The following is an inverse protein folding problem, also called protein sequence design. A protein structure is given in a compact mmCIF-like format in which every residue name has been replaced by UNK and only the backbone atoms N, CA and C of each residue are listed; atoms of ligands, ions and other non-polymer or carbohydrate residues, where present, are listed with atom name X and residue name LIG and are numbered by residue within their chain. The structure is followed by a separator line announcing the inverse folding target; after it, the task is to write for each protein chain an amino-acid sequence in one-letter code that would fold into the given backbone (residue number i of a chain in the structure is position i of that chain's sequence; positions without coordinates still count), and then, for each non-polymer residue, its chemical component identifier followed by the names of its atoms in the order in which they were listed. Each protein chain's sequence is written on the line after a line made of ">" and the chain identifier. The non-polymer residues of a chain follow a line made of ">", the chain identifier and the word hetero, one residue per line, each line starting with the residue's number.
data_IF_282482161514
#
_entry.id   IF_282482161514
#
_cell.length_a   1.000
_cell.length_b   1.000
_cell.length_c   1.000
_cell.angle_alpha   90.00
_cell.angle_beta   90.00
_cell.angle_gamma   90.00
#
_symmetry.space_group_name_H-M   'P 1'
#
loop_
_entity.id
_entity.type
_entity.pdbx_description
1 polymer ?
#
# COMPACT_ATOMS: atom_id res chain seq x y z
N UNK A 1 4.72 -22.76 0.59
CA UNK A 1 2.46 -22.90 0.30
C UNK A 1 2.14 -21.33 0.25
N UNK A 2 1.56 -21.10 -0.33
CA UNK A 2 0.68 -19.87 -0.50
C UNK A 2 -0.88 -19.68 -0.19
N UNK A 3 -1.26 -19.36 1.10
CA UNK A 3 -3.15 -19.35 1.80
C UNK A 3 -3.43 -18.01 0.94
N UNK A 4 -4.86 -17.79 0.42
CA UNK A 4 -5.01 -17.01 -0.05
C UNK A 4 -6.45 -16.84 0.61
N UNK A 5 -7.03 -15.76 1.11
CA UNK A 5 -8.19 -15.39 2.15
C UNK A 5 -9.49 -14.51 1.04
N UNK A 6 -10.89 -14.73 1.30
CA UNK A 6 -11.64 -14.28 0.70
C UNK A 6 -11.63 -12.63 1.58
N UNK A 7 -11.18 -13.00 2.52
CA UNK A 7 -11.08 -11.45 3.61
C UNK A 7 -10.02 -10.63 3.55
N UNK A 8 -9.41 -10.59 1.73
CA UNK A 8 -8.49 -9.27 1.39
C UNK A 8 -7.04 -9.27 1.78
N UNK A 9 -6.46 -11.03 2.35
CA UNK A 9 -5.32 -10.94 2.75
C UNK A 9 -4.76 -12.48 2.15
N UNK A 10 -3.48 -12.58 2.40
CA UNK A 10 -2.51 -13.68 1.96
C UNK A 10 -1.59 -14.47 2.63
N UNK A 11 -1.34 -14.96 3.29
CA UNK A 11 0.29 -15.98 3.47
C UNK A 11 0.38 -16.46 2.91
N UNK A 12 2.01 -15.96 2.97
CA UNK A 12 3.27 -17.10 2.04
C UNK A 12 3.56 -18.36 3.00
N UNK A 13 2.12 -18.80 4.31
CA UNK A 13 2.62 -20.03 4.62
C UNK A 13 0.84 -20.53 4.87
N UNK A 14 1.11 -22.03 5.00
CA UNK A 14 -0.23 -22.59 4.98
C UNK A 14 -0.58 -22.26 6.46
N UNK A 15 -2.18 -21.86 6.00
CA UNK A 15 -2.63 -21.63 7.49
C UNK A 15 -4.74 -21.78 7.33
N UNK A 16 -4.89 -22.07 8.47
CA UNK A 16 -6.52 -22.11 8.23
C UNK A 16 -7.31 -21.04 9.45
N UNK A 17 -6.58 -19.84 9.10
CA UNK A 17 -6.73 -18.45 9.62
C UNK A 17 -7.77 -18.42 8.79
N UNK A 18 -9.00 -17.81 8.57
CA UNK A 18 -10.02 -17.46 8.54
C UNK A 18 -10.43 -15.87 8.88
N UNK A 19 -9.65 -15.21 9.47
CA UNK A 19 -10.21 -14.02 10.20
C UNK A 19 -10.71 -12.59 9.22
N UNK A 20 -12.11 -12.25 9.03
CA UNK A 20 -12.52 -11.21 8.78
C UNK A 20 -12.36 -9.64 9.59
N UNK A 21 -12.30 -10.29 11.04
CA UNK A 21 -11.70 -9.13 11.67
C UNK A 21 -10.16 -8.25 11.30
N UNK A 22 -10.13 -7.23 11.22
CA UNK A 22 -9.35 -6.20 10.96
C UNK A 22 -8.61 -6.51 12.45
N UNK A 23 -6.66 -6.19 12.39
CA UNK A 23 -5.93 -6.29 12.97
C UNK A 23 -4.88 -5.07 12.86
N UNK A 24 -4.38 -4.35 13.94
CA UNK A 24 -3.20 -4.00 13.52
C UNK A 24 -1.64 -4.58 13.07
N UNK A 25 -0.69 -4.22 12.14
CA UNK A 25 0.27 -4.61 12.15
C UNK A 25 1.30 -4.09 12.70
N UNK A 26 1.91 -4.88 13.09
CA UNK A 26 2.53 -6.07 13.13
C UNK A 26 0.94 -6.50 14.26
N UNK A 27 0.50 -7.86 14.24
CA UNK A 27 0.14 -8.53 15.30
C UNK A 27 0.31 -9.62 15.49
N UNK A 28 0.43 -10.72 16.33
CA UNK A 28 0.04 -12.23 16.73
C UNK A 28 -1.43 -12.53 16.61
N UNK A 29 -2.53 -11.90 16.15
CA UNK A 29 -3.88 -12.47 15.66
C UNK A 29 -3.86 -12.91 14.33
N UNK A 30 -3.14 -12.36 13.19
CA UNK A 30 -3.25 -13.10 12.55
C UNK A 30 -2.10 -14.15 11.37
N UNK A 31 -2.51 -14.42 10.40
CA UNK A 31 -1.10 -15.80 10.24
C UNK A 31 0.27 -15.11 10.04
N UNK A 32 1.01 -15.72 9.90
CA UNK A 32 2.96 -15.66 9.66
C UNK A 32 2.65 -15.19 8.46
N UNK A 33 3.61 -14.28 8.09
CA UNK A 33 3.67 -13.59 6.60
C UNK A 33 2.82 -13.35 5.90
N UNK A 34 2.20 -12.51 6.14
CA UNK A 34 0.64 -11.82 6.11
C UNK A 34 0.79 -10.89 5.01
N UNK A 35 0.33 -10.77 4.04
CA UNK A 35 0.35 -9.76 3.38
C UNK A 35 -1.42 -9.15 2.83
N UNK A 36 -1.50 -8.42 3.42
CA UNK A 36 -3.00 -7.98 3.22
C UNK A 36 -3.29 -6.30 2.66
N UNK A 37 -3.32 -6.78 1.06
CA UNK A 37 -3.81 -5.34 0.50
C UNK A 37 -4.91 -4.71 0.59
N UNK A 38 -6.46 -5.29 1.40
CA UNK A 38 -7.25 -5.01 2.22
C UNK A 38 -8.17 -6.19 3.05
N UNK A 39 -7.48 -5.92 3.89
CA UNK A 39 -7.78 -6.69 4.71
C UNK A 39 -9.04 -6.40 5.49
N UNK A 40 -10.65 -6.87 5.65
CA UNK A 40 -11.96 -6.27 5.59
C UNK A 40 -12.69 -7.71 6.08
N UNK A 41 -14.06 -7.68 6.32
CA UNK A 41 -14.96 -8.32 6.30
C UNK A 41 -15.71 -8.63 4.72
N UNK A 42 -15.11 -9.05 4.29
CA UNK A 42 -15.17 -9.33 2.93
C UNK A 42 -16.25 -10.04 2.40
N UNK A 43 -17.42 -10.29 1.89
CA UNK A 43 -18.51 -11.42 1.63
C UNK A 43 -19.00 -11.23 0.33
N UNK A 44 -20.17 -12.03 0.02
CA UNK A 44 -21.15 -12.48 -0.91
C UNK A 44 -22.59 -11.94 -0.75
N UNK A 45 -22.38 -11.11 0.24
CA UNK A 45 -23.63 -10.27 0.74
C UNK A 45 -24.93 -11.07 0.70
N UNK A 46 -24.62 -12.13 1.78
CA UNK A 46 -25.76 -13.36 2.21
C UNK A 46 -25.70 -14.60 1.14
N UNK A 47 -24.79 -14.36 0.00
CA UNK A 47 -24.94 -14.98 -1.06
C UNK A 47 -25.75 -14.54 -2.33
N UNK A 48 -25.82 -13.17 -2.16
CA UNK A 48 -26.54 -12.82 -3.37
C UNK A 48 -26.12 -11.92 -4.78
N UNK A 49 -24.89 -12.19 -4.35
CA UNK A 49 -23.76 -11.92 -4.85
C UNK A 49 -22.65 -12.33 -5.17
N UNK A 50 -22.20 -12.30 -6.62
CA UNK A 50 -20.49 -13.27 -6.95
C UNK A 50 -19.46 -12.49 -6.07
N UNK A 51 -18.94 -13.93 -5.38
CA UNK A 51 -17.83 -13.61 -4.69
C UNK A 51 -16.37 -14.24 -5.45
N UNK A 52 -15.77 -13.27 -6.18
CA UNK A 52 -14.58 -13.66 -6.93
C UNK A 52 -13.10 -13.06 -6.31
N UNK A 53 -12.70 -14.23 -5.88
CA UNK A 53 -11.08 -14.34 -5.68
C UNK A 53 -9.95 -14.93 -7.16
N UNK A 54 -9.52 -14.20 -8.16
CA UNK A 54 -8.54 -15.21 -8.84
C UNK A 54 -7.55 -14.88 -8.89
N UNK A 55 -6.61 -15.81 -9.16
CA UNK A 55 -5.25 -16.14 -9.50
C UNK A 55 -4.39 -16.12 -11.08
N UNK A 56 -3.26 -15.62 -11.29
CA UNK A 56 -2.58 -15.91 -12.42
C UNK A 56 -0.98 -15.75 -12.13
N UNK A 57 -0.72 -16.35 -12.64
CA UNK A 57 1.03 -16.48 -12.52
C UNK A 57 1.47 -16.15 -13.94
N UNK A 58 1.52 -14.74 -13.94
CA UNK A 58 2.24 -13.78 -15.65
C UNK A 58 3.35 -14.77 -15.92
N UNK A 59 3.93 -15.84 -16.36
CA UNK A 59 5.20 -16.60 -16.76
C UNK A 59 6.03 -15.67 -17.66
N UNK A 60 5.68 -14.83 -18.86
CA UNK A 60 6.12 -13.94 -19.35
C UNK A 60 7.08 -12.93 -18.62
N UNK A 61 6.28 -12.43 -17.64
CA UNK A 61 6.80 -11.23 -16.65
C UNK A 61 6.87 -11.59 -15.49
N UNK A 62 7.10 -12.83 -15.01
CA UNK A 62 7.90 -13.95 -13.88
C UNK A 62 7.21 -12.91 -12.60
N UNK A 63 5.21 -12.81 -12.91
CA UNK A 63 4.83 -12.41 -11.44
C UNK A 63 3.72 -13.22 -11.04
N UNK A 64 3.09 -13.28 -9.73
CA UNK A 64 1.75 -13.65 -9.77
C UNK A 64 1.06 -12.91 -9.16
N UNK A 65 -0.51 -12.53 -9.91
CA UNK A 65 -1.54 -11.57 -9.75
C UNK A 65 -2.32 -12.11 -8.87
N UNK A 66 -3.02 -12.00 -7.62
CA UNK A 66 -4.54 -12.22 -7.10
C UNK A 66 -5.25 -11.00 -6.93
N UNK A 67 -6.50 -10.84 -7.81
CA UNK A 67 -7.15 -9.93 -7.56
C UNK A 67 -8.22 -10.48 -7.08
N UNK A 68 -9.43 -9.80 -6.12
CA UNK A 68 -10.43 -9.89 -5.45
C UNK A 68 -10.93 -8.73 -6.76
N UNK A 69 -12.54 -9.20 -7.47
CA UNK A 69 -12.76 -8.40 -7.94
C UNK A 69 -14.43 -8.63 -7.91
N UNK A 70 -15.00 -6.75 -7.56
CA UNK A 70 -16.09 -6.75 -7.44
C UNK A 70 -16.74 -7.64 -6.10
N UNK A 71 -15.89 -7.52 -5.25
CA UNK A 71 -16.39 -8.17 -3.64
C UNK A 71 -17.06 -7.53 -3.09
N UNK A 72 -18.35 -7.33 -2.53
CA UNK A 72 -18.83 -6.53 -1.44
C UNK A 72 -18.27 -6.61 0.11
N UNK A 73 -18.14 -5.58 0.83
CA UNK A 73 -17.93 -5.54 1.97
C UNK A 73 -19.14 -5.59 3.17
N UNK A 74 -19.22 -6.46 4.49
CA UNK A 74 -19.88 -6.72 4.89
C UNK A 74 -21.04 -5.56 5.91
N UNK A 75 -19.70 -4.61 6.07
CA UNK A 75 -19.97 -3.46 6.58
C UNK A 75 -20.72 -2.50 6.07
N UNK A 76 -19.67 -2.11 5.29
CA UNK A 76 -20.58 -1.55 3.74
C UNK A 76 -21.91 -1.39 3.05
N UNK A 77 -21.73 -2.63 2.94
CA UNK A 77 -23.43 -3.30 1.81
C UNK A 77 -24.44 -2.94 3.46
N UNK A 78 -24.50 -3.25 4.59
CA UNK A 78 -25.43 -3.06 5.35
C UNK A 78 -25.83 -1.73 5.05
N UNK A 79 -25.18 -0.64 5.43
CA UNK A 79 -25.24 0.85 5.10
C UNK A 79 -25.66 2.04 3.90
N UNK A 80 -24.75 0.70 2.70
CA UNK A 80 -24.92 1.75 1.52
C UNK A 80 -25.07 0.27 0.26
N UNK A 81 -26.57 0.14 0.65
CA UNK A 81 -26.46 -1.37 -0.49
C UNK A 81 -26.21 -1.07 -1.85
N UNK A 82 -25.92 0.24 -2.55
CA UNK A 82 -25.77 0.68 -3.66
C UNK A 82 -24.18 1.40 -4.05
N UNK A 83 -23.46 0.94 -2.74
CA UNK A 83 -21.82 1.79 -3.02
C UNK A 83 -21.22 0.59 -4.61
N UNK A 84 -19.95 1.42 -4.41
CA UNK A 84 -19.36 0.88 -5.26
C UNK A 84 -18.89 -0.88 -4.37
N UNK A 85 -18.36 -1.55 -5.53
CA UNK A 85 -17.43 -2.82 -4.73
C UNK A 85 -16.08 -2.48 -4.94
N UNK A 86 -15.85 -3.13 -3.86
CA UNK A 86 -14.50 -3.51 -4.19
C UNK A 86 -13.83 -4.36 -5.50
N UNK A 87 -12.86 -3.72 -5.78
CA UNK A 87 -12.17 -4.26 -6.88
C UNK A 87 -11.00 -3.74 -6.93
N UNK A 88 -9.51 -5.13 -6.31
CA UNK A 88 -8.35 -4.61 -6.12
C UNK A 88 -7.25 -5.91 -6.55
N UNK A 89 -6.28 -5.69 -6.58
CA UNK A 89 -4.68 -6.59 -6.79
C UNK A 89 -3.65 -6.69 -6.13
N UNK A 90 -3.84 -7.60 -5.64
CA UNK A 90 -1.97 -7.77 -5.43
C UNK A 90 -1.38 -8.50 -6.31
N UNK A 91 0.41 -8.10 -6.59
CA UNK A 91 1.26 -8.86 -7.52
C UNK A 91 2.18 -8.68 -6.95
N UNK A 92 2.78 -10.04 -6.61
CA UNK A 92 3.71 -10.46 -6.14
C UNK A 92 4.99 -11.02 -7.53
N UNK A 93 6.41 -9.64 -7.29
CA UNK A 93 7.14 -10.19 -8.46
C UNK A 93 8.32 -11.07 -7.59
N UNK A 94 8.05 -12.29 -8.87
CA UNK A 94 9.09 -12.99 -8.94
C UNK A 94 10.70 -13.01 -8.80
N UNK A 95 11.31 -12.81 -7.04
CA UNK A 95 13.14 -12.59 -6.57
C UNK A 95 13.69 -12.71 -7.89
N UNK A 96 13.76 -14.29 -8.61
CA UNK A 96 14.99 -14.57 -9.97
C UNK A 96 14.63 -13.51 -10.69
N UNK A 97 14.06 -12.94 -11.11
CA UNK A 97 13.80 -12.02 -12.52
C UNK A 97 13.70 -10.54 -12.02
N UNK A 98 12.93 -9.91 -10.26
CA UNK A 98 12.86 -8.73 -10.26
C UNK A 98 13.38 -8.21 -8.61
N UNK A 99 14.59 -8.70 -9.06
CA UNK A 99 15.59 -8.30 -7.64
C UNK A 99 15.66 -7.20 -7.04
N UNK A 100 15.07 -6.90 -6.31
CA UNK A 100 15.44 -5.53 -5.41
C UNK A 100 16.95 -5.58 -5.24
N UNK A 101 17.82 -4.64 -4.66
CA UNK A 101 19.10 -4.34 -3.88
C UNK A 101 18.98 -5.57 -3.19
N UNK A 102 18.49 -5.54 -2.00
CA UNK A 102 18.71 -6.79 -1.04
C UNK A 102 18.08 -8.21 -1.60
N UNK A 103 17.79 -8.38 -2.68
CA UNK A 103 17.44 -9.80 -3.61
C UNK A 103 16.36 -10.34 -3.52
N UNK A 104 15.40 -9.31 -2.52
CA UNK A 104 13.58 -9.55 -2.04
C UNK A 104 12.91 -9.77 -3.69
N UNK A 105 11.73 -9.62 -3.48
CA UNK A 105 10.87 -9.29 -4.79
C UNK A 105 10.21 -8.34 -3.81
N UNK A 106 9.67 -7.40 -5.25
CA UNK A 106 8.69 -6.09 -4.65
C UNK A 106 7.07 -7.11 -4.82
N UNK A 107 6.66 -6.10 -4.00
CA UNK A 107 4.80 -6.66 -4.06
C UNK A 107 4.35 -4.98 -4.25
N UNK A 108 3.41 -5.42 -4.84
CA UNK A 108 2.42 -4.39 -5.49
C UNK A 108 1.14 -4.53 -5.00
N UNK A 109 0.30 -3.19 -4.54
CA UNK A 109 -1.18 -3.70 -4.49
C UNK A 109 -1.61 -2.23 -5.35
N UNK A 110 -2.75 -3.03 -5.86
CA UNK A 110 -3.55 -2.09 -7.15
C UNK A 110 -4.79 -2.15 -6.44
N UNK A 111 -5.67 -1.18 -6.46
CA UNK A 111 -7.11 -0.42 -6.41
C UNK A 111 -7.77 0.00 -7.20
N UNK A 112 -8.50 -0.36 -8.10
CA UNK A 112 -9.55 -0.33 -9.23
C UNK A 112 -10.61 0.29 -8.43
N UNK A 113 -11.30 -0.03 -7.62
CA UNK A 113 -12.72 0.89 -7.22
C UNK A 113 -12.37 0.38 -5.62
N UNK A 114 -12.25 1.26 -4.59
CA UNK A 114 -12.87 0.77 -2.82
C UNK A 114 -13.64 1.82 -2.60
N UNK A 115 -14.72 1.27 -1.81
CA UNK A 115 -15.21 2.45 -0.78
C UNK A 115 -15.49 2.07 0.62
N UNK A 116 -14.46 2.44 1.45
CA UNK A 116 -13.84 2.10 2.66
C UNK A 116 -15.01 3.49 3.45
N UNK A 117 -16.13 3.10 3.61
CA UNK A 117 -16.94 3.90 4.25
C UNK A 117 -17.58 3.48 5.94
N UNK A 118 -16.91 2.35 6.71
CA UNK A 118 -17.39 1.41 7.76
C UNK A 118 -17.46 2.51 8.53
N UNK A 119 -18.48 2.26 9.64
CA UNK A 119 -19.14 3.04 10.66
C UNK A 119 -18.07 2.11 11.94
N UNK A 120 -18.36 3.24 12.89
CA UNK A 120 -17.72 2.55 14.08
C UNK A 120 -16.31 2.05 14.68
N UNK A 121 -15.24 3.00 13.65
CA UNK A 121 -13.83 2.79 13.55
C UNK A 121 -13.94 0.62 13.07
N UNK A 122 -14.90 0.49 12.32
CA UNK A 122 -14.28 -0.97 11.67
C UNK A 122 -13.57 -0.85 10.72
N UNK A 123 -12.71 -0.46 10.41
CA UNK A 123 -12.23 0.10 8.87
C UNK A 123 -11.03 -0.93 8.39
N UNK A 124 -10.59 -0.88 7.51
CA UNK A 124 -10.06 -2.08 6.64
C UNK A 124 -7.95 -1.86 7.53
N UNK A 125 -7.63 -3.36 6.73
CA UNK A 125 -5.87 -3.23 7.36
C UNK A 125 -5.19 -2.67 6.14
N UNK A 126 -4.28 -2.49 5.84
CA UNK A 126 -2.98 -2.38 4.73
C UNK A 126 -2.07 -2.97 5.15
N UNK A 127 -1.42 -3.74 4.47
CA UNK A 127 0.38 -4.15 4.83
C UNK A 127 0.90 -5.10 4.61
N UNK A 128 2.16 -5.48 5.56
CA UNK A 128 2.55 -6.51 5.03
C UNK A 128 3.48 -6.67 6.71
N UNK A 129 3.63 -8.05 7.03
CA UNK A 129 4.19 -8.70 8.05
C UNK A 129 4.82 -9.51 7.94
N UNK A 130 6.06 -9.71 9.09
CA UNK A 130 7.00 -10.44 8.94
C UNK A 130 6.85 -12.12 9.60
N UNK A 131 7.52 -13.01 9.22
CA UNK A 131 7.27 -14.33 9.68
C UNK A 131 6.77 -14.48 11.11
N UNK A 132 7.99 -13.53 12.25
CA UNK A 132 7.55 -14.02 12.87
C UNK A 132 6.86 -12.85 13.97
N UNK A 133 5.84 -12.14 13.01
CA UNK A 133 4.54 -11.64 13.35
C UNK A 133 5.09 -10.30 14.50
N UNK A 134 6.16 -9.65 14.68
CA UNK A 134 7.25 -8.64 15.38
C UNK A 134 7.36 -7.64 15.02
N UNK A 135 7.80 -7.68 13.68
CA UNK A 135 7.92 -6.37 12.62
C UNK A 135 7.08 -6.68 10.90
N UNK A 136 6.89 -5.59 10.94
CA UNK A 136 5.46 -5.01 9.91
C UNK A 136 6.11 -3.77 9.08
N UNK A 137 4.99 -3.73 7.50
CA UNK A 137 4.84 -2.23 7.13
C UNK A 137 3.03 -1.89 7.19
N UNK A 138 2.65 -1.18 8.25
CA UNK A 138 1.50 -0.82 8.36
C UNK A 138 1.30 0.35 7.31
N UNK A 139 0.34 0.23 6.27
CA UNK A 139 -0.08 1.49 5.59
C UNK A 139 -1.07 2.18 6.23
N UNK A 140 -2.18 1.37 6.23
CA UNK A 140 -3.16 1.89 6.85
C UNK A 140 -4.09 0.86 7.74
N UNK A 141 -4.75 1.28 8.90
CA UNK A 141 -5.91 0.53 10.16
C UNK A 141 -6.78 1.24 10.28
N UNK A 142 -7.78 1.12 10.22
CA UNK A 142 -8.92 1.67 10.69
C UNK A 142 -8.79 3.22 10.65
N UNK A 143 -9.10 3.47 9.15
CA UNK A 143 -8.79 5.39 9.10
C UNK A 143 -7.66 5.88 9.68
N UNK A 144 -6.81 5.00 10.41
CA UNK A 144 -5.03 6.27 10.78
C UNK A 144 -4.09 5.57 9.90
N UNK A 145 -4.16 6.49 8.59
CA UNK A 145 -3.24 6.08 7.95
C UNK A 145 -1.78 6.25 8.48
N UNK A 146 -0.96 5.33 8.25
CA UNK A 146 0.70 4.97 8.76
C UNK A 146 1.41 6.47 8.01
N UNK A 147 2.33 6.64 7.87
CA UNK A 147 3.48 7.34 7.85
C UNK A 147 3.17 7.80 6.04
N UNK A 148 3.31 8.66 5.31
CA UNK A 148 3.51 8.60 4.17
C UNK A 148 2.05 8.44 3.93
N UNK A 149 1.05 7.67 4.52
CA UNK A 149 0.24 7.15 3.20
C UNK A 149 -1.17 8.63 2.95
N UNK A 150 -1.37 7.86 1.24
CA UNK A 150 -2.03 8.82 0.57
C UNK A 150 -3.65 8.45 0.82
N UNK A 151 -4.21 7.35 1.68
CA UNK A 151 -5.11 7.04 1.62
C UNK A 151 -6.02 8.25 2.77
N UNK A 152 -6.95 8.38 2.33
CA UNK A 152 -8.20 8.84 2.47
C UNK A 152 -9.40 8.82 2.41
N UNK A 153 -9.80 7.71 3.47
CA UNK A 153 -11.11 6.96 3.52
C UNK A 153 -12.54 8.02 3.79
N UNK A 154 -12.39 9.31 4.24
CA UNK A 154 -13.50 10.51 4.83
C UNK A 154 -13.56 11.33 4.16
N UNK A 155 -13.28 11.23 2.17
CA UNK A 155 -13.91 12.40 1.40
C UNK A 155 -15.05 11.93 0.95
N UNK A 156 -15.80 12.71 0.88
CA UNK A 156 -17.71 12.83 1.04
C UNK A 156 -18.00 11.60 0.63
N UNK A 157 -17.50 10.78 -0.13
CA UNK A 157 -18.15 9.31 -0.51
C UNK A 157 -17.53 7.89 -0.57
N UNK A 158 -16.10 8.06 0.38
CA UNK A 158 -15.20 6.91 0.66
C UNK A 158 -14.45 6.44 -0.18
N UNK A 159 -14.62 7.06 -1.60
CA UNK A 159 -14.57 5.77 -3.07
C UNK A 159 -12.82 6.50 -3.39
N UNK A 160 -12.37 5.34 -2.96
CA UNK A 160 -10.68 5.41 -3.57
C UNK A 160 -10.80 4.52 -5.09
N UNK A 161 -9.98 5.06 -5.79
CA UNK A 161 -10.06 4.70 -7.17
C UNK A 161 -8.36 5.08 -7.84
N UNK A 162 -7.76 4.19 -8.54
CA UNK A 162 -6.35 4.18 -9.89
C UNK A 162 -5.10 4.80 -8.88
N UNK A 163 -4.97 4.53 -6.96
CA UNK A 163 -3.82 4.19 -6.63
C UNK A 163 -2.92 2.98 -6.18
N UNK A 164 -1.86 2.98 -6.74
CA UNK A 164 -1.28 1.81 -6.13
C UNK A 164 0.10 2.12 -5.27
N UNK A 165 0.12 0.99 -4.28
CA UNK A 165 0.57 0.67 -3.08
C UNK A 165 2.10 -0.11 -3.56
N UNK A 166 3.36 0.63 -3.48
CA UNK A 166 4.53 -0.27 -3.50
C UNK A 166 5.24 -1.19 -2.47
N UNK A 167 5.78 -1.88 -2.47
CA UNK A 167 6.68 -2.59 -1.06
C UNK A 167 8.01 -3.06 -1.71
N UNK A 168 9.00 -2.72 -1.28
CA UNK A 168 9.98 -2.50 -2.04
C UNK A 168 11.84 -2.26 -0.98
N UNK A 169 12.38 -3.14 -1.06
CA UNK A 169 13.09 -3.46 -0.18
C UNK A 169 14.58 -2.67 -0.73
N UNK A 170 15.17 -2.06 -0.05
CA UNK A 170 16.62 -1.35 -0.64
C UNK A 170 16.89 -0.54 -1.44
N UNK A 171 16.03 0.64 -2.30
CA UNK A 171 16.71 1.74 -2.60
C UNK A 171 17.73 1.99 -1.55
N UNK A 172 18.89 1.79 -1.37
CA UNK A 172 19.89 2.00 -1.27
C UNK A 172 20.19 2.83 -2.21
N UNK A 173 19.91 3.75 -2.90
CA UNK A 173 19.39 4.72 -3.47
C UNK A 173 20.30 5.67 -2.07
N UNK A 174 21.58 5.63 -2.19
CA UNK A 174 22.15 6.73 -1.05
C UNK A 174 21.56 7.90 -2.18
N UNK A 175 20.48 8.24 -1.84
CA UNK A 175 20.09 9.53 -2.12
C UNK A 175 21.08 10.64 -1.81
N UNK A 176 21.93 10.97 -2.07
CA UNK A 176 22.51 12.52 -1.71
C UNK A 176 21.74 13.20 -1.23
N UNK A 177 21.83 13.13 -0.13
CA UNK A 177 20.61 14.32 1.00
C UNK A 177 20.83 15.74 0.45
N UNK A 178 20.08 16.36 -0.39
CA UNK A 178 19.93 17.46 -0.85
C UNK A 178 20.68 17.85 -2.16
N UNK A 179 21.24 16.54 -2.85
CA UNK A 179 21.77 16.53 -4.05
C UNK A 179 19.95 16.12 -5.00
N UNK A 180 19.35 17.18 -5.07
CA UNK A 180 18.16 16.64 -5.87
C UNK A 180 17.83 16.37 -6.98
N UNK A 181 18.94 17.28 -8.04
CA UNK A 181 18.92 16.90 -8.93
C UNK A 181 19.73 15.82 -10.04
N UNK A 182 20.61 15.52 -8.82
CA UNK A 182 21.52 14.08 -9.00
C UNK A 182 22.68 14.54 -9.26
N UNK A 183 23.49 15.36 -9.43
CA UNK A 183 23.91 16.23 -10.58
C UNK A 183 25.39 15.61 -9.47
N UNK A 184 25.97 15.71 -8.39
CA UNK A 184 26.54 15.27 -7.36
C UNK A 184 27.64 16.46 -6.44
N UNK A 185 26.36 17.39 -7.07
CA UNK A 185 26.91 18.69 -6.47
C UNK A 185 25.69 19.45 -5.48
N UNK A 186 25.26 19.49 -4.65
CA UNK A 186 24.62 20.17 -3.39
C UNK A 186 24.52 22.04 -4.26
N UNK A 187 23.47 22.30 -4.33
CA UNK A 187 23.87 23.74 -4.44
C UNK A 187 21.94 24.65 -4.79
N UNK A 188 22.10 25.73 -5.46
CA UNK A 188 20.82 26.33 -5.70
C UNK A 188 20.44 25.81 -6.67
N UNK A 189 19.97 24.70 -7.62
CA UNK A 189 19.75 24.22 -8.86
C UNK A 189 18.48 23.29 -7.52
N UNK A 190 19.39 22.66 -6.82
CA UNK A 190 18.51 21.68 -5.91
C UNK A 190 17.28 22.28 -5.11
N UNK A 191 17.15 23.57 -4.70
CA UNK A 191 16.67 24.37 -3.81
C UNK A 191 15.83 24.65 -5.31
N UNK A 192 15.68 25.05 -6.48
CA UNK A 192 14.52 25.76 -7.00
C UNK A 192 13.80 24.17 -7.50
N UNK A 193 14.82 22.49 -7.98
CA UNK A 193 13.97 21.98 -7.86
C UNK A 193 12.78 21.39 -6.48
N UNK A 194 12.96 21.58 -5.07
CA UNK A 194 12.96 21.27 -4.16
C UNK A 194 11.31 22.46 -4.16
N UNK A 195 11.66 23.83 -4.20
CA UNK A 195 10.49 24.47 -4.61
C UNK A 195 9.70 23.96 -5.18
N UNK A 196 9.75 23.62 -6.84
CA UNK A 196 9.02 22.99 -7.60
C UNK A 196 8.09 21.86 -7.35
N UNK A 197 8.70 21.46 -6.54
CA UNK A 197 8.07 20.20 -5.49
C UNK A 197 7.23 20.46 -4.99
N UNK A 198 7.48 21.04 -3.89
CA UNK A 198 6.51 21.93 -2.91
C UNK A 198 5.24 22.83 -3.34
N UNK A 199 5.55 23.44 -4.62
CA UNK A 199 4.26 24.04 -5.19
C UNK A 199 3.42 22.99 -5.96
N UNK A 200 4.13 22.19 -6.52
CA UNK A 200 3.33 20.65 -7.19
C UNK A 200 3.52 21.42 -8.95
N UNK A 201 4.33 22.16 -9.33
CA UNK A 201 4.21 22.42 -10.84
C UNK A 201 5.00 21.10 -11.29
N UNK A 202 6.02 20.06 -10.41
CA UNK A 202 6.35 19.14 -10.99
C UNK A 202 6.65 17.51 -10.09
N UNK A 203 6.44 16.52 -10.05
CA UNK A 203 6.37 15.66 -9.48
C UNK A 203 7.64 14.93 -9.62
N UNK A 204 7.83 14.36 -8.25
CA UNK A 204 9.30 14.05 -7.87
C UNK A 204 9.62 12.46 -8.20
N UNK A 205 10.69 12.12 -9.01
CA UNK A 205 11.39 10.98 -8.44
C UNK A 205 11.18 10.17 -7.07
N UNK A 206 11.40 9.13 -6.97
CA UNK A 206 11.62 8.35 -5.86
C UNK A 206 13.11 8.71 -5.02
N UNK A 207 14.06 9.02 -5.90
CA UNK A 207 15.63 9.46 -5.28
C UNK A 207 15.08 10.77 -4.95
N UNK A 208 14.20 11.95 -5.91
CA UNK A 208 14.37 13.10 -5.71
C UNK A 208 13.60 13.51 -4.79
N UNK A 209 12.48 12.59 -4.09
CA UNK A 209 11.79 12.69 -3.15
C UNK A 209 12.61 12.12 -1.77
N UNK A 210 13.41 11.56 -2.20
CA UNK A 210 14.33 11.23 -0.60
C UNK A 210 15.40 11.82 -0.64
N UNK A 211 15.78 12.84 -1.35
CA UNK A 211 16.93 13.33 -1.51
C UNK A 211 16.16 14.65 -0.95
N UNK A 212 15.01 15.61 -1.09
CA UNK A 212 14.24 16.33 -1.20
C UNK A 212 13.57 16.12 0.39
N UNK A 213 12.78 15.36 0.74
CA UNK A 213 12.13 15.27 2.28
C UNK A 213 12.93 14.98 3.15
N UNK A 214 13.50 16.32 3.88
CA UNK A 214 15.20 15.65 5.18
C UNK A 214 13.96 15.70 6.29
N UNK A 215 12.75 15.79 6.46
CA UNK A 215 12.28 15.69 7.65
C UNK A 215 11.71 14.05 7.67
N UNK A 216 11.58 13.07 7.00
CA UNK A 216 11.01 12.31 6.68
C UNK A 216 9.42 11.87 6.70
N UNK A 217 8.93 12.91 6.34
CA UNK A 217 7.38 12.82 6.20
C UNK A 217 6.67 12.69 5.21
N UNK A 218 7.42 12.09 4.04
CA UNK A 218 7.21 11.64 3.01
C UNK A 218 6.64 13.24 1.57
N UNK A 219 6.43 14.56 2.29
CA UNK A 219 5.79 15.79 1.63
C UNK A 219 7.12 16.68 1.42
N UNK A 220 7.69 16.75 0.45
CA UNK A 220 8.18 18.75 -0.07
C UNK A 220 7.49 19.35 0.43
N UNK A 221 8.49 20.44 1.21
CA UNK A 221 6.94 21.40 2.02
C UNK A 221 8.20 22.62 1.85
N UNK A 222 8.00 23.56 3.19
CA UNK A 222 8.73 24.91 3.10
C UNK A 222 9.99 24.35 4.28
N UNK A 223 9.07 23.60 5.40
CA UNK A 223 10.34 22.60 6.15
C UNK A 223 11.54 22.35 5.65
N UNK A 224 11.24 21.66 4.61
CA UNK A 224 11.87 20.81 3.89
C UNK A 224 13.47 21.49 3.41
N UNK A 225 12.50 22.33 2.43
CA UNK A 225 13.90 23.54 2.24
C UNK A 225 14.41 24.43 2.74
N UNK A 226 13.95 24.48 3.91
CA UNK A 226 14.52 25.29 5.01
C UNK A 226 16.07 24.59 5.78
N UNK A 227 15.40 23.39 5.38
CA UNK A 227 16.78 22.40 6.36
C UNK A 227 17.82 22.54 4.93
N UNK A 228 17.21 22.33 3.75
CA UNK A 228 18.09 22.58 2.69
C UNK A 228 19.05 23.80 2.40
N UNK A 229 18.70 24.88 3.17
CA UNK A 229 19.17 26.00 2.89
C UNK A 229 20.22 26.33 4.22
N UNK A 230 19.99 25.66 5.17
CA UNK A 230 20.81 25.69 6.94
C UNK A 230 21.86 25.53 6.66
#
# INVERSE_FOLDING_TARGET
>A
MLTICSNGWVSLEETDIDHFWNFSIPSPMGPSSMIAPFMDDLDDNNGSEPFNVWYFYDQVNHKLIIEWDNVSNGEDDEYCPNCVKESFQMILFDPQYHQTISGDGEIVFQYKSIYDIDQNGVYSTIGIESPEQNDGVQYLYNNNPGLGSFWQSDELDGKISGIAIKFTTGNNSSCSLYDINQDGIVNVQDIVAAVSFALGTSVPLSDQLCAADTDGNGFINVVDIVAIVS
#
